data_IF_656363298324
#
_entry.id   IF_656363298324
#
_cell.length_a   1.000
_cell.length_b   1.000
_cell.length_c   1.000
_cell.angle_alpha   90.00
_cell.angle_beta   90.00
_cell.angle_gamma   90.00
#
_symmetry.space_group_name_H-M   'P 1'
#
loop_
_entity.id
_entity.type
_entity.pdbx_description
1 polymer ?
#
# COMPACT_ATOMS: atom_id res chain seq x y z
N UNK A 1 -13.62 8.57 -98.41
CA UNK A 1 -14.33 9.52 -98.01
C UNK A 1 -15.23 8.84 -97.08
N UNK A 2 -15.28 9.54 -95.52
CA UNK A 2 -14.91 10.44 -94.98
C UNK A 2 -14.51 10.19 -93.49
N UNK A 3 -13.75 11.02 -92.96
CA UNK A 3 -13.65 10.85 -91.38
C UNK A 3 -14.00 12.03 -90.29
N UNK A 4 -14.53 12.17 -89.35
CA UNK A 4 -14.59 11.79 -88.34
C UNK A 4 -15.73 12.40 -87.61
N UNK A 5 -16.29 12.31 -86.15
CA UNK A 5 -16.62 12.90 -85.40
C UNK A 5 -17.44 11.82 -83.88
N UNK A 6 -16.96 11.67 -82.60
CA UNK A 6 -16.65 12.44 -81.46
C UNK A 6 -17.94 12.69 -81.03
N UNK A 7 -18.55 12.12 -80.03
CA UNK A 7 -19.34 12.37 -78.67
C UNK A 7 -18.89 10.81 -77.71
N UNK A 8 -18.18 11.05 -77.08
CA UNK A 8 -18.27 11.04 -75.46
C UNK A 8 -18.87 9.23 -74.74
N UNK A 9 -17.94 8.23 -74.57
CA UNK A 9 -17.11 8.46 -73.67
C UNK A 9 -18.40 8.95 -72.22
N UNK A 10 -18.94 8.52 -71.88
CA UNK A 10 -19.37 8.81 -70.19
C UNK A 10 -20.37 7.79 -69.58
N UNK A 11 -19.82 6.51 -70.03
CA UNK A 11 -20.50 5.47 -69.55
C UNK A 11 -20.08 4.23 -68.86
N UNK A 12 -18.76 4.06 -69.13
CA UNK A 12 -17.68 2.80 -68.79
C UNK A 12 -16.47 3.29 -67.67
N UNK A 13 -16.92 4.53 -66.82
CA UNK A 13 -15.86 4.36 -66.19
C UNK A 13 -16.04 4.66 -64.54
N UNK A 14 -17.35 4.13 -63.84
CA UNK A 14 -17.89 4.10 -62.95
C UNK A 14 -18.20 2.63 -62.41
N UNK A 15 -17.72 1.49 -63.02
CA UNK A 15 -17.64 -0.02 -62.79
C UNK A 15 -15.77 -0.72 -62.49
N UNK A 16 -15.32 0.14 -62.40
CA UNK A 16 -13.57 -0.27 -62.08
C UNK A 16 -12.88 0.82 -60.88
N UNK A 17 -13.69 1.71 -60.20
CA UNK A 17 -13.30 2.27 -59.14
C UNK A 17 -13.88 1.87 -57.75
N UNK A 18 -14.86 0.58 -57.68
CA UNK A 18 -15.28 -0.10 -56.55
C UNK A 18 -14.26 -1.46 -56.23
N UNK A 19 -13.40 -2.10 -56.68
CA UNK A 19 -12.46 -3.24 -56.43
C UNK A 19 -10.93 -3.09 -56.25
N UNK A 20 -10.55 -1.86 -55.90
CA UNK A 20 -9.40 -1.31 -55.03
C UNK A 20 -9.33 -0.84 -54.27
N UNK A 21 -10.27 -0.90 -53.04
CA UNK A 21 -10.43 -0.49 -51.68
C UNK A 21 -10.13 -2.05 -50.30
N UNK A 22 -9.40 -2.97 -51.43
CA UNK A 22 -9.00 -4.45 -50.50
C UNK A 22 -7.20 -4.05 -50.85
N UNK A 23 -6.33 -2.78 -49.77
CA UNK A 23 -5.75 -2.77 -49.69
C UNK A 23 -5.56 -2.18 -47.93
N UNK A 24 -4.71 -3.05 -47.35
CA UNK A 24 -3.55 -2.60 -46.00
C UNK A 24 -4.47 -1.92 -44.93
N UNK A 25 -5.37 -3.13 -44.54
CA UNK A 25 -5.41 -2.71 -43.21
C UNK A 25 -4.12 -3.52 -42.42
N UNK A 26 -3.13 -2.74 -42.03
CA UNK A 26 -1.77 -2.65 -41.32
C UNK A 26 -2.99 -3.06 -40.39
N UNK A 27 -3.18 -4.64 -39.95
CA UNK A 27 -3.58 -4.65 -38.52
C UNK A 27 -2.51 -4.13 -37.36
N UNK A 28 -3.05 -2.89 -36.76
CA UNK A 28 -2.22 -2.44 -35.59
C UNK A 28 -1.98 -3.37 -35.06
N UNK A 29 -0.64 -4.37 -34.53
CA UNK A 29 -0.47 -5.03 -33.58
C UNK A 29 -1.44 -4.50 -32.05
N UNK A 30 -2.69 -5.81 -31.79
CA UNK A 30 -3.13 -5.76 -31.10
C UNK A 30 -2.33 -5.92 -30.19
N UNK A 31 -2.22 -4.90 -28.77
CA UNK A 31 -1.51 -4.59 -27.77
C UNK A 31 -0.70 -6.08 -27.75
N UNK A 32 0.24 -6.70 -28.24
CA UNK A 32 0.44 -7.98 -27.52
C UNK A 32 1.21 -7.56 -26.18
N UNK A 33 1.34 -8.27 -25.73
CA UNK A 33 2.13 -8.62 -24.38
C UNK A 33 3.58 -8.35 -24.38
N UNK A 34 4.20 -7.63 -23.65
CA UNK A 34 5.10 -7.31 -24.03
C UNK A 34 6.22 -8.39 -24.16
N UNK A 35 6.46 -9.65 -24.91
CA UNK A 35 6.96 -10.41 -24.44
C UNK A 35 8.33 -10.12 -23.76
N UNK A 36 9.12 -10.37 -22.77
CA UNK A 36 10.79 -9.86 -22.05
C UNK A 36 11.37 -10.92 -23.39
N UNK A 37 11.87 -10.52 -23.73
CA UNK A 37 13.49 -10.86 -24.90
C UNK A 37 14.74 -10.02 -23.82
N UNK A 38 14.90 -9.60 -22.98
CA UNK A 38 15.87 -9.40 -22.26
C UNK A 38 16.83 -10.57 -21.87
N UNK A 39 18.36 -10.62 -22.17
CA UNK A 39 19.33 -11.21 -21.81
C UNK A 39 20.57 -10.61 -21.72
N UNK A 40 21.11 -10.95 -20.58
CA UNK A 40 20.95 -12.38 -19.18
C UNK A 40 20.37 -11.86 -18.37
N UNK A 41 20.23 -12.98 -17.78
CA UNK A 41 19.62 -12.76 -16.04
C UNK A 41 19.65 -11.46 -15.14
N UNK A 42 18.72 -10.80 -14.67
CA UNK A 42 19.20 -9.92 -13.98
C UNK A 42 19.27 -10.23 -12.23
N UNK A 43 20.09 -9.62 -11.63
CA UNK A 43 20.43 -8.99 -9.91
C UNK A 43 19.67 -8.27 -9.72
N UNK A 44 19.00 -7.73 -8.50
CA UNK A 44 18.41 -6.95 -7.65
C UNK A 44 18.47 -6.80 -6.77
N UNK A 45 18.69 -5.50 -5.72
CA UNK A 45 18.72 -5.22 -4.96
C UNK A 45 17.05 -4.44 -4.42
N UNK A 46 16.32 -5.12 -3.47
CA UNK A 46 15.20 -4.73 -3.22
C UNK A 46 15.11 -3.99 -1.79
N UNK A 47 15.24 -2.37 -1.88
CA UNK A 47 14.83 -1.93 -0.53
C UNK A 47 13.65 -1.45 0.14
N UNK A 48 13.00 -2.43 1.55
CA UNK A 48 11.43 -1.84 1.64
C UNK A 48 12.44 -0.85 2.87
N UNK A 49 11.23 0.61 2.75
CA UNK A 49 11.71 1.45 3.47
C UNK A 49 10.15 1.57 4.52
N UNK A 50 10.27 1.72 5.45
CA UNK A 50 9.00 1.55 6.51
C UNK A 50 8.93 3.18 6.87
N UNK A 51 8.18 4.12 6.34
CA UNK A 51 7.31 5.54 6.51
C UNK A 51 6.26 5.60 7.48
N UNK A 52 5.89 4.51 8.23
CA UNK A 52 5.01 4.51 9.16
C UNK A 52 5.34 5.38 10.38
N UNK A 53 5.69 6.67 11.17
CA UNK A 53 5.80 7.42 11.95
C UNK A 53 4.62 7.90 12.49
N UNK A 54 5.27 8.29 13.58
CA UNK A 54 3.56 8.86 14.44
C UNK A 54 3.22 10.69 13.58
N UNK A 55 4.36 11.15 13.30
CA UNK A 55 4.03 12.45 12.88
C UNK A 55 2.96 12.01 11.06
N UNK A 56 3.60 11.46 9.99
CA UNK A 56 3.01 10.61 9.11
C UNK A 56 1.56 10.20 9.47
N UNK A 57 1.50 9.40 10.59
CA UNK A 57 -0.02 8.98 11.13
C UNK A 57 -0.50 8.99 12.67
N UNK A 58 -0.80 9.97 12.89
CA UNK A 58 -0.73 10.33 14.29
C UNK A 58 -1.97 9.30 14.83
N UNK A 59 -3.02 9.21 14.55
CA UNK A 59 -4.28 8.74 14.68
C UNK A 59 -3.90 6.96 15.25
N UNK A 60 -3.82 7.00 16.86
CA UNK A 60 -4.13 5.43 17.54
C UNK A 60 -2.41 4.61 17.12
N UNK A 61 -1.16 5.32 16.77
CA UNK A 61 0.12 5.01 16.92
C UNK A 61 0.31 4.29 17.38
N UNK A 62 0.66 2.83 17.57
CA UNK A 62 1.17 1.89 18.36
C UNK A 62 1.99 2.25 18.93
N UNK A 63 2.17 2.47 20.18
CA UNK A 63 3.28 2.95 20.94
C UNK A 63 3.76 1.63 21.70
N UNK A 64 2.97 1.03 22.16
CA UNK A 64 3.49 -0.43 23.00
C UNK A 64 2.52 -1.73 23.30
N UNK A 65 3.26 -2.93 23.07
CA UNK A 65 2.23 -4.11 23.40
C UNK A 65 1.67 -4.34 21.70
N UNK A 66 2.42 -4.67 20.71
CA UNK A 66 3.42 -4.18 20.34
C UNK A 66 3.70 -2.75 20.08
N UNK A 67 4.54 -2.08 19.73
CA UNK A 67 4.85 -1.08 19.04
C UNK A 67 5.04 -1.34 18.02
N UNK A 68 4.71 -0.03 16.77
CA UNK A 68 4.23 0.17 15.32
C UNK A 68 5.70 -0.40 14.93
N UNK A 69 5.31 -1.69 14.23
CA UNK A 69 6.58 -2.38 13.02
C UNK A 69 5.96 -2.87 11.98
N UNK A 70 7.06 -3.42 11.37
CA UNK A 70 7.08 -4.52 10.54
C UNK A 70 6.94 -6.07 10.52
N UNK A 71 6.22 -6.62 9.96
CA UNK A 71 6.93 -8.03 9.66
C UNK A 71 7.93 -8.59 8.91
N UNK A 72 8.55 -9.66 8.99
CA UNK A 72 9.43 -9.39 7.40
C UNK A 72 8.86 -9.56 6.49
N UNK A 73 9.79 -9.62 5.11
CA UNK A 73 9.34 -9.07 3.73
C UNK A 73 9.71 -10.61 3.12
N UNK A 74 8.54 -11.27 2.43
CA UNK A 74 8.29 -12.16 1.44
C UNK A 74 7.90 -11.88 0.34
N UNK A 75 8.29 -12.36 -0.39
CA UNK A 75 7.83 -12.13 -2.11
C UNK A 75 8.95 -13.23 -3.11
N UNK A 76 8.68 -13.13 -4.06
CA UNK A 76 8.60 -14.11 -5.30
C UNK A 76 8.83 -13.09 -6.60
N UNK A 77 9.64 -13.73 -7.83
CA UNK A 77 10.23 -13.72 -8.91
C UNK A 77 9.33 -14.76 -9.76
N UNK A 78 8.52 -14.04 -10.26
CA UNK A 78 7.47 -15.07 -10.90
C UNK A 78 6.85 -15.01 -12.57
N UNK A 79 6.05 -15.44 -13.24
CA UNK A 79 5.08 -15.52 -14.63
C UNK A 79 4.02 -14.66 -13.98
N UNK A 80 3.42 -14.13 -15.01
CA UNK A 80 1.71 -14.16 -15.70
C UNK A 80 0.82 -15.34 -14.70
N UNK A 81 1.29 -16.15 -14.52
CA UNK A 81 0.36 -17.61 -14.51
C UNK A 81 0.27 -17.72 -12.98
N UNK A 82 1.24 -16.94 -11.58
CA UNK A 82 0.98 -17.38 -10.89
C UNK A 82 0.71 -15.36 -10.16
N UNK A 83 -0.23 -15.61 -9.39
CA UNK A 83 -0.61 -14.08 -8.36
C UNK A 83 -0.52 -14.86 -6.75
N UNK A 84 0.69 -13.89 -6.28
CA UNK A 84 0.87 -14.00 -4.69
C UNK A 84 -0.39 -13.18 -3.93
N UNK A 85 -1.04 -11.71 -4.65
CA UNK A 85 -2.57 -11.36 -4.47
C UNK A 85 -2.32 -10.60 -5.24
N UNK A 86 -3.82 -9.83 -5.40
CA UNK A 86 -4.48 -8.99 -6.37
C UNK A 86 -5.41 -8.15 -5.19
N UNK A 87 -5.58 -6.95 -5.56
CA UNK A 87 -6.56 -5.66 -5.23
C UNK A 87 -7.65 -6.67 -6.20
N UNK A 88 -9.08 -6.48 -5.29
CA UNK A 88 -10.40 -7.09 -5.18
C UNK A 88 -10.58 -8.43 -5.62
N UNK A 89 -9.25 -9.68 -5.26
CA UNK A 89 -9.17 -10.88 -5.67
C UNK A 89 -9.49 -11.30 -3.93
N UNK A 90 -9.78 -12.31 -3.49
CA UNK A 90 -9.39 -13.12 -2.16
C UNK A 90 -7.98 -13.85 -2.27
N UNK A 91 -7.62 -13.53 -0.54
CA UNK A 91 -6.44 -13.74 -0.44
C UNK A 91 -6.38 -15.43 -0.22
N UNK A 92 -4.96 -15.99 -0.47
CA UNK A 92 -4.89 -17.45 -0.05
C UNK A 92 -4.94 -17.90 1.32
N UNK A 93 -4.71 -18.99 1.75
CA UNK A 93 -4.56 -19.62 2.60
C UNK A 93 -3.55 -19.23 4.03
N UNK A 94 -2.43 -19.23 2.78
CA UNK A 94 -0.86 -19.03 3.29
C UNK A 94 -1.01 -17.24 3.26
N UNK A 95 -1.57 -16.75 2.92
CA UNK A 95 -1.70 -15.04 2.66
C UNK A 95 -2.43 -14.42 3.63
N UNK A 96 -3.37 -15.30 4.51
CA UNK A 96 -3.95 -14.99 5.22
C UNK A 96 -3.76 -15.11 6.83
N UNK A 97 -2.56 -15.87 6.88
CA UNK A 97 -1.83 -16.66 7.94
C UNK A 97 -0.79 -15.50 8.29
N UNK A 98 -0.22 -15.28 6.80
CA UNK A 98 0.85 -14.08 6.82
C UNK A 98 0.37 -12.50 7.36
N UNK A 99 -0.63 -12.64 6.14
CA UNK A 99 -1.46 -11.03 6.83
C UNK A 99 -1.87 -11.12 8.34
N UNK A 100 -2.36 -11.94 8.94
CA UNK A 100 -2.54 -11.81 10.34
C UNK A 100 -2.34 -11.85 11.50
N UNK A 101 -0.61 -12.75 11.16
CA UNK A 101 -0.04 -13.44 12.13
C UNK A 101 1.15 -13.27 12.19
N UNK A 102 1.63 -12.70 10.49
CA UNK A 102 3.04 -12.59 10.15
C UNK A 102 3.73 -14.18 10.13
N UNK A 103 2.95 -15.15 9.87
CA UNK A 103 2.56 -16.70 9.87
C UNK A 103 3.53 -16.75 8.15
N UNK A 104 4.42 -17.01 7.86
CA UNK A 104 4.66 -17.20 6.44
C UNK A 104 5.26 -18.78 6.07
N UNK A 105 5.20 -19.34 6.69
CA UNK A 105 5.12 -21.24 6.64
C UNK A 105 4.22 -21.80 5.32
N UNK A 106 3.27 -21.34 5.70
CA UNK A 106 1.96 -21.44 4.34
C UNK A 106 2.02 -20.84 3.55
N UNK A 107 2.24 -19.61 3.54
CA UNK A 107 2.47 -18.99 1.75
C UNK A 107 3.80 -19.39 1.24
N UNK A 108 4.60 -19.19 1.52
CA UNK A 108 6.12 -20.15 1.31
C UNK A 108 5.43 -21.68 0.31
N UNK A 109 5.29 -22.64 1.43
CA UNK A 109 4.68 -23.76 0.25
C UNK A 109 4.12 -23.57 -0.46
N UNK A 110 3.04 -22.36 -0.49
CA UNK A 110 2.15 -22.09 -1.60
C UNK A 110 2.77 -21.58 -3.03
N UNK A 111 3.97 -20.81 -2.91
CA UNK A 111 5.09 -20.20 -3.11
C UNK A 111 5.46 -21.39 -4.32
N UNK A 112 6.46 -21.89 -3.86
CA UNK A 112 7.00 -23.35 -3.63
C UNK A 112 6.33 -24.43 -5.06
N UNK A 113 5.34 -24.88 -4.26
CA UNK A 113 4.24 -25.62 -5.05
C UNK A 113 3.95 -24.89 -6.54
N UNK A 114 3.63 -23.48 -6.72
CA UNK A 114 3.55 -22.98 -7.91
C UNK A 114 4.62 -23.13 -8.92
N UNK A 115 5.55 -22.66 -8.21
CA UNK A 115 7.24 -23.55 -9.34
C UNK A 115 7.22 -24.40 -9.26
N UNK A 116 6.96 -25.61 -8.54
CA UNK A 116 7.27 -26.72 -9.08
C UNK A 116 5.74 -27.46 -10.01
N UNK A 117 4.54 -27.18 -9.81
CA UNK A 117 3.70 -27.73 -10.68
C UNK A 117 3.84 -26.94 -11.95
N UNK A 118 3.82 -25.72 -11.43
CA UNK A 118 3.03 -24.76 -13.05
C UNK A 118 4.20 -24.14 -13.84
N UNK A 119 5.75 -24.26 -13.25
CA UNK A 119 6.41 -23.94 -13.05
C UNK A 119 6.67 -22.03 -13.54
N UNK A 120 6.08 -21.27 -12.28
CA UNK A 120 5.36 -19.91 -12.79
C UNK A 120 6.07 -19.24 -11.49
N UNK A 121 6.83 -19.87 -11.34
CA UNK A 121 8.06 -19.16 -9.76
C UNK A 121 9.28 -19.51 -10.24
N UNK A 122 10.55 -18.39 -10.35
CA UNK A 122 11.75 -18.43 -10.44
C UNK A 122 12.51 -18.61 -9.23
N UNK A 123 12.31 -17.54 -8.62
CA UNK A 123 12.93 -17.36 -6.60
C UNK A 123 12.12 -17.09 -6.07
N UNK A 124 11.81 -17.31 -4.56
CA UNK A 124 11.67 -16.79 -3.38
C UNK A 124 12.61 -15.93 -2.82
N UNK A 125 12.47 -14.89 -2.60
CA UNK A 125 13.39 -13.86 -1.57
C UNK A 125 12.85 -13.27 -0.66
N UNK A 126 13.34 -12.71 0.65
CA UNK A 126 13.13 -12.48 1.74
C UNK A 126 13.74 -11.55 2.24
N UNK A 127 13.40 -10.38 3.20
CA UNK A 127 14.17 -9.55 4.03
C UNK A 127 13.76 -9.72 5.39
N UNK A 128 14.38 -9.76 6.72
CA UNK A 128 14.50 -9.62 7.86
C UNK A 128 13.08 -8.39 7.94
N UNK A 129 12.58 -8.66 9.44
CA UNK A 129 11.43 -7.88 9.86
C UNK A 129 12.18 -6.61 10.61
N UNK A 130 11.42 -5.39 10.21
CA UNK A 130 11.76 -3.85 10.58
C UNK A 130 11.11 -3.73 11.96
N UNK A 131 11.93 -4.06 13.10
CA UNK A 131 11.52 -3.56 14.49
C UNK A 131 10.72 -2.03 15.10
N UNK A 132 10.70 -1.44 14.24
CA UNK A 132 9.74 -0.11 14.46
C UNK A 132 9.01 0.79 12.79
N UNK A 133 8.08 1.05 13.33
CA UNK A 133 7.09 2.04 12.19
C UNK A 133 8.24 2.35 11.10
N UNK A 134 9.14 3.33 11.56
CA UNK A 134 10.35 3.74 10.80
C UNK A 134 11.87 2.82 10.26
N UNK A 135 12.35 2.25 9.44
CA UNK A 135 13.55 1.85 9.07
C UNK A 135 13.60 1.37 7.91
N UNK A 136 14.42 0.61 7.75
CA UNK A 136 15.08 0.04 6.38
C UNK A 136 15.33 -1.59 6.55
N UNK A 137 14.83 -2.70 5.35
CA UNK A 137 15.47 -3.97 5.02
C UNK A 137 15.46 -4.31 3.74
N UNK A 138 16.61 -4.96 3.72
CA UNK A 138 16.67 -5.37 1.89
C UNK A 138 16.99 -6.81 1.65
N UNK A 139 17.03 -7.36 0.12
CA UNK A 139 17.27 -8.30 0.22
C UNK A 139 17.72 -8.34 -1.39
N UNK A 140 18.26 -9.42 -1.75
CA UNK A 140 18.51 -9.50 -3.13
C UNK A 140 17.83 -10.49 -3.76
N UNK A 141 16.90 -10.39 -5.02
CA UNK A 141 16.37 -11.24 -5.74
C UNK A 141 17.17 -11.46 -7.21
N UNK A 142 17.04 -12.57 -8.51
CA UNK A 142 17.09 -13.02 -9.43
C UNK A 142 16.04 -12.88 -10.20
N UNK A 143 15.69 -12.07 -11.32
CA UNK A 143 15.17 -12.47 -11.88
C UNK A 143 15.38 -12.72 -13.70
N UNK A 144 14.19 -13.27 -13.73
CA UNK A 144 14.59 -14.46 -15.63
C UNK A 144 13.68 -13.81 -16.54
N UNK A 145 14.01 -14.14 -17.60
CA UNK A 145 12.94 -13.26 -18.91
C UNK A 145 11.83 -14.09 -18.99
N UNK A 146 11.58 -15.27 -18.69
CA UNK A 146 10.18 -16.09 -18.43
C UNK A 146 9.34 -15.65 -16.78
N UNK A 147 9.93 -14.95 -16.07
CA UNK A 147 9.82 -14.67 -15.14
C UNK A 147 9.43 -13.18 -14.53
N UNK A 148 9.89 -12.15 -15.06
CA UNK A 148 10.06 -10.67 -15.14
C UNK A 148 8.85 -10.11 -13.93
N UNK A 149 8.35 -10.71 -13.72
CA UNK A 149 7.29 -9.68 -12.38
C UNK A 149 7.96 -10.59 -11.34
N UNK A 150 7.87 -9.38 -10.21
CA UNK A 150 7.83 -9.07 -8.88
C UNK A 150 6.70 -8.98 -7.91
N UNK A 151 6.57 -9.87 -7.03
CA UNK A 151 5.47 -9.87 -6.28
C UNK A 151 6.28 -9.95 -4.29
N UNK A 152 5.64 -9.23 -3.86
CA UNK A 152 5.75 -9.12 -2.26
C UNK A 152 4.96 -8.77 -1.01
N UNK A 153 4.77 -8.79 -0.11
CA UNK A 153 4.12 -8.70 0.51
C UNK A 153 5.01 -8.34 2.19
N UNK A 154 4.17 -7.42 2.87
CA UNK A 154 4.79 -7.08 4.21
C UNK A 154 3.31 -6.71 5.08
N UNK A 155 3.68 -7.34 6.45
CA UNK A 155 2.19 -7.05 7.34
C UNK A 155 2.44 -5.86 8.14
N UNK A 156 1.65 -5.14 8.38
CA UNK A 156 1.92 -3.78 9.18
C UNK A 156 1.27 -4.59 10.82
N UNK A 157 2.35 -4.08 11.86
CA UNK A 157 2.30 -4.89 12.73
C UNK A 157 2.02 -3.75 13.75
N UNK A 158 1.12 -3.65 14.83
CA UNK A 158 0.25 -4.58 14.91
C UNK A 158 -1.47 -4.59 13.88
N UNK A 159 -2.13 -5.45 13.66
CA UNK A 159 -2.80 -4.82 12.82
C UNK A 159 -3.82 -5.93 12.72
N UNK A 160 -5.58 -6.16 12.50
CA UNK A 160 -6.28 -6.93 12.23
C UNK A 160 -5.48 -7.90 10.96
N UNK A 161 -6.01 -7.67 9.49
CA UNK A 161 -5.11 -8.49 8.42
C UNK A 161 -4.45 -7.49 7.78
N UNK A 162 -4.03 -6.05 8.00
CA UNK A 162 -3.25 -5.58 7.14
C UNK A 162 -1.93 -5.43 6.08
N UNK A 163 -1.90 -4.95 5.27
CA UNK A 163 -0.68 -5.08 4.85
C UNK A 163 -0.17 -4.03 3.77
N UNK A 164 1.31 -4.22 2.99
CA UNK A 164 1.70 -3.16 2.04
C UNK A 164 2.29 -4.41 1.11
N UNK A 165 2.46 -4.38 0.07
CA UNK A 165 3.37 -4.96 -0.74
C UNK A 165 2.66 -4.51 -2.50
N UNK A 166 3.60 -5.32 -3.61
CA UNK A 166 3.24 -5.33 -4.50
C UNK A 166 2.81 -6.16 -5.34
N UNK A 167 1.94 -6.23 -6.06
CA UNK A 167 1.48 -7.14 -6.83
C UNK A 167 1.86 -7.01 -8.71
N UNK A 168 2.66 -8.09 -9.23
CA UNK A 168 2.79 -8.33 -10.37
C UNK A 168 3.74 -7.32 -11.13
N UNK A 169 4.96 -6.83 -10.22
CA UNK A 169 5.73 -5.88 -10.66
C UNK A 169 6.65 -6.20 -11.88
N UNK A 170 6.38 -5.75 -13.10
CA UNK A 170 6.93 -6.30 -14.46
C UNK A 170 8.63 -5.29 -14.44
N UNK A 171 10.03 -6.00 -14.17
CA UNK A 171 11.12 -5.27 -14.13
C UNK A 171 11.57 -5.25 -15.65
N UNK A 172 10.91 -6.01 -16.61
CA UNK A 172 11.22 -6.34 -18.15
C UNK A 172 10.97 -4.78 -18.36
N UNK A 173 11.16 -4.61 -19.83
CA UNK A 173 11.03 -3.40 -20.51
C UNK A 173 11.60 -3.34 -21.80
N UNK A 174 10.67 -4.47 -22.71
CA UNK A 174 10.93 -5.23 -24.26
C UNK A 174 12.02 -5.66 -23.94
N UNK A 175 13.48 -5.91 -24.50
CA UNK A 175 14.62 -6.22 -24.30
C UNK A 175 15.39 -6.08 -23.51
N UNK A 176 15.16 -4.94 -22.31
CA UNK A 176 15.68 -4.33 -21.17
C UNK A 176 15.48 -4.45 -19.71
N UNK A 177 16.48 -4.74 -18.76
CA UNK A 177 16.01 -4.57 -17.68
C UNK A 177 16.17 -3.55 -16.99
N UNK A 178 14.83 -2.85 -15.96
CA UNK A 178 15.23 -1.61 -15.78
C UNK A 178 16.13 -0.86 -14.46
N UNK A 179 16.81 -0.60 -14.33
CA UNK A 179 17.57 0.00 -13.97
C UNK A 179 17.71 -0.24 -12.21
N UNK A 180 16.21 1.12 -12.02
CA UNK A 180 15.89 1.80 -10.96
C UNK A 180 14.28 1.20 -10.90
N UNK A 181 13.21 1.06 -10.15
CA UNK A 181 12.09 1.40 -10.22
C UNK A 181 11.94 1.61 -8.55
N UNK A 182 10.98 2.53 -7.92
CA UNK A 182 10.53 3.30 -7.19
C UNK A 182 9.68 3.26 -6.84
N UNK A 183 8.55 2.95 -5.52
CA UNK A 183 7.07 2.81 -5.59
C UNK A 183 6.54 3.61 -4.27
N UNK A 184 6.34 4.22 -4.05
CA UNK A 184 5.32 4.23 -2.69
C UNK A 184 4.22 3.63 -2.49
N UNK A 185 4.17 2.77 -1.08
CA UNK A 185 3.35 1.78 -0.67
C UNK A 185 2.16 2.32 0.22
N UNK A 186 1.07 1.64 -0.11
CA UNK A 186 -0.55 2.12 0.63
C UNK A 186 -0.96 0.66 1.31
N UNK A 187 -1.28 0.95 2.89
CA UNK A 187 -2.28 0.05 3.31
C UNK A 187 -3.20 -0.67 2.35
N UNK A 188 -3.07 -2.42 2.58
CA UNK A 188 -4.32 -2.95 2.06
C UNK A 188 -4.74 -3.74 3.17
N UNK A 189 -6.03 -4.39 3.39
CA UNK A 189 -6.99 -5.13 4.00
C UNK A 189 -7.49 -5.98 3.48
N UNK A 190 -6.78 -7.45 4.19
CA UNK A 190 -6.65 -8.67 3.06
C UNK A 190 -8.36 -9.18 2.95
N UNK A 191 -9.14 -9.14 4.07
CA UNK A 191 -10.60 -9.19 3.71
C UNK A 191 -10.56 -10.24 5.18
N UNK A 192 -10.17 -10.86 5.74
CA UNK A 192 -10.08 -12.15 6.26
C UNK A 192 -10.35 -11.53 8.27
N UNK A 193 -10.00 -10.12 8.55
CA UNK A 193 -10.60 -10.24 9.88
C UNK A 193 -11.08 -8.00 9.60
N UNK A 194 -11.90 -8.41 10.36
CA UNK A 194 -13.47 -7.28 10.45
C UNK A 194 -12.38 -6.23 11.74
N UNK A 195 -11.67 -6.53 12.38
CA UNK A 195 -11.09 -5.19 13.17
C UNK A 195 -10.60 -3.88 13.02
N UNK A 196 -11.39 -2.82 13.64
CA UNK A 196 -11.18 -1.19 12.72
C UNK A 196 -9.71 -0.92 13.59
N UNK A 197 -8.92 -1.25 14.06
CA UNK A 197 -8.30 -0.54 15.02
C UNK A 197 -6.51 -1.68 14.82
N UNK A 198 -5.54 -0.92 14.85
CA UNK A 198 -4.11 -1.60 14.92
C UNK A 198 -4.73 -2.67 16.14
N UNK A 199 -4.81 -1.99 17.06
CA UNK A 199 -5.09 -3.10 18.12
C UNK A 199 -6.22 -4.15 18.82
N UNK A 200 -7.53 -4.12 17.59
CA UNK A 200 -8.64 -4.84 17.71
C UNK A 200 -8.44 -6.31 17.93
N UNK A 201 -9.10 -6.58 19.01
CA UNK A 201 -9.47 -8.04 18.73
C UNK A 201 -9.77 -8.84 17.66
N UNK A 202 -8.93 -10.54 17.67
CA UNK A 202 -9.28 -10.96 16.03
C UNK A 202 -10.64 -11.12 15.64
N UNK A 203 -11.44 -10.56 14.99
CA UNK A 203 -12.92 -10.85 14.31
C UNK A 203 -13.21 -11.07 13.24
N UNK A 204 -13.13 -12.33 12.82
CA UNK A 204 -12.71 -13.25 11.45
C UNK A 204 -13.94 -12.29 10.50
N UNK A 205 -13.71 -11.75 9.12
CA UNK A 205 -14.73 -11.79 8.54
C UNK A 205 -15.13 -12.74 7.51
N UNK A 206 -16.69 -12.89 8.08
CA UNK A 206 -17.56 -13.75 7.17
C UNK A 206 -19.00 -13.27 6.48
N UNK A 207 -19.22 -13.49 5.27
CA UNK A 207 -18.35 -14.23 4.64
C UNK A 207 -16.85 -13.33 4.47
N UNK A 208 -15.07 -14.37 3.75
CA UNK A 208 -14.50 -13.57 3.58
C UNK A 208 -14.68 -12.38 2.45
N UNK A 209 -13.70 -11.51 2.59
CA UNK A 209 -14.27 -10.34 1.75
C UNK A 209 -12.48 -10.45 0.84
N UNK A 210 -12.29 -9.18 -0.31
CA UNK A 210 -11.21 -9.54 -1.16
C UNK A 210 -10.48 -8.34 -0.94
N UNK A 211 -9.17 -8.75 -1.16
CA UNK A 211 -8.37 -7.53 -0.62
C UNK A 211 -8.90 -5.86 -1.09
N UNK A 212 -8.78 -5.07 0.00
CA UNK A 212 -9.01 -3.71 -0.87
C UNK A 212 -7.95 -3.28 -0.53
N UNK A 213 -7.76 -1.53 -0.80
CA UNK A 213 -7.25 -0.64 -0.50
C UNK A 213 -7.37 0.35 0.54
N UNK A 214 -6.63 0.02 1.80
CA UNK A 214 -7.38 1.31 2.45
C UNK A 214 -6.54 2.91 1.97
N UNK A 215 -7.72 3.51 2.39
CA UNK A 215 -7.20 4.68 2.04
C UNK A 215 -8.17 5.99 3.24
N UNK A 216 -7.34 7.16 3.25
CA UNK A 216 -7.94 8.34 3.74
C UNK A 216 -9.65 8.55 4.13
N UNK A 217 -10.17 7.78 3.11
CA UNK A 217 -11.48 7.89 3.79
C UNK A 217 -12.31 6.74 3.71
N UNK A 218 -11.90 5.95 3.16
CA UNK A 218 -12.21 4.57 3.16
C UNK A 218 -11.35 3.42 3.90
N UNK A 219 -12.12 2.58 4.90
CA UNK A 219 -13.22 2.37 5.85
C UNK A 219 -13.53 3.65 6.26
N UNK A 220 -14.65 4.03 6.34
CA UNK A 220 -15.52 5.39 7.08
C UNK A 220 -15.53 5.44 8.46
N UNK A 221 -15.90 4.19 9.32
CA UNK A 221 -15.88 4.74 10.33
C UNK A 221 -15.22 5.33 11.17
N UNK A 222 -15.27 6.45 12.19
CA UNK A 222 -14.82 6.80 13.20
C UNK A 222 -13.24 6.41 13.89
N UNK A 223 -13.45 4.96 14.43
CA UNK A 223 -12.55 4.43 14.77
C UNK A 223 -11.59 3.98 14.31
N UNK A 224 -11.54 3.69 12.92
CA UNK A 224 -10.41 3.10 12.22
C UNK A 224 -9.02 3.85 11.97
N UNK A 225 -8.37 3.17 12.09
CA UNK A 225 -6.86 3.59 12.41
C UNK A 225 -6.51 4.87 11.15
N UNK A 226 -6.90 4.26 10.01
CA UNK A 226 -6.41 4.90 8.66
C UNK A 226 -7.68 5.99 8.33
N UNK A 227 -8.68 6.31 8.70
CA UNK A 227 -9.63 7.13 8.59
C UNK A 227 -9.36 8.69 9.16
N UNK A 228 -8.79 9.34 7.94
CA UNK A 228 -8.44 10.58 7.88
C UNK A 228 -9.15 11.51 7.44
N UNK A 229 -10.43 11.81 7.68
CA UNK A 229 -11.41 12.76 6.72
C UNK A 229 -10.79 14.09 5.98
N UNK A 230 -9.92 14.89 6.60
CA UNK A 230 -9.03 16.36 6.06
C UNK A 230 -7.86 16.30 5.14
N UNK A 231 -7.82 14.52 5.16
CA UNK A 231 -6.65 14.65 3.49
C UNK A 231 -7.66 13.97 2.92
N UNK A 232 -6.98 14.45 1.61
CA UNK A 232 -7.42 14.29 -0.07
C UNK A 232 -7.29 12.56 0.06
N UNK A 233 -5.93 12.31 0.54
CA UNK A 233 -4.86 10.80 0.37
C UNK A 233 -3.89 10.73 1.41
N UNK A 234 -3.96 9.47 1.86
CA UNK A 234 -2.95 9.42 2.69
C UNK A 234 -1.80 9.16 2.25
N UNK A 235 -0.61 9.83 3.48
CA UNK A 235 0.90 9.87 2.81
C UNK A 235 0.91 8.35 2.51
N UNK A 236 2.48 8.24 1.86
CA UNK A 236 2.90 6.47 1.88
C UNK A 236 3.58 6.17 2.60
N UNK A 237 2.60 5.15 3.28
CA UNK A 237 3.19 4.19 4.75
C UNK A 237 4.42 3.89 4.66
N UNK A 238 4.79 3.55 3.57
CA UNK A 238 6.37 2.98 3.06
C UNK A 238 6.67 2.79 1.93
N UNK A 239 8.01 2.54 1.44
CA UNK A 239 8.49 3.15 0.06
C UNK A 239 9.13 1.87 -0.62
N UNK A 240 9.22 0.92 -1.99
CA UNK A 240 9.94 0.26 -2.11
C UNK A 240 10.94 0.88 -3.50
N UNK A 241 11.88 0.23 -3.43
CA UNK A 241 13.40 0.90 -4.14
C UNK A 241 13.98 -0.76 -4.39
N UNK A 242 13.86 -1.03 -5.99
CA UNK A 242 14.32 -2.23 -6.63
C UNK A 242 15.92 -1.34 -7.70
N UNK A 243 16.77 -2.16 -6.95
CA UNK A 243 17.78 -1.31 -8.05
C UNK A 243 18.81 -2.86 -8.44
N UNK A 244 19.03 -2.29 -10.05
CA UNK A 244 20.00 -3.25 -11.20
C UNK A 244 21.17 -3.64 -10.01
N UNK A 245 21.27 -4.93 -9.71
CA UNK A 245 22.74 -5.12 -9.28
C UNK A 245 23.66 -5.23 -10.78
N UNK A 246 24.58 -4.29 -10.43
CA UNK A 246 25.93 -4.03 -11.61
C UNK A 246 26.37 -5.93 -11.45
N UNK A 247 26.50 -6.67 -12.32
CA UNK A 247 27.85 -7.74 -12.34
C UNK A 247 29.20 -7.25 -12.66
N UNK A 248 29.86 -7.40 -11.51
CA UNK A 248 31.45 -6.90 -12.08
C UNK A 248 31.96 -8.37 -12.60
N UNK A 249 32.63 -8.27 -13.49
CA UNK A 249 33.37 -9.12 -14.06
C UNK A 249 34.68 -9.09 -13.19
N UNK A 250 34.78 -10.44 -12.41
CA UNK A 250 35.89 -10.92 -11.46
C UNK A 250 37.34 -10.21 -11.89
N UNK A 251 37.16 -9.30 -11.03
CA UNK A 251 38.32 -8.46 -11.26
C UNK A 251 39.30 -8.47 -9.24
N UNK A 252 40.22 -8.70 -9.58
CA UNK A 252 40.95 -9.45 -8.27
C UNK A 252 41.05 -8.09 -7.77
N UNK A 253 41.23 -8.43 -6.43
CA UNK A 253 40.97 -7.33 -4.86
C UNK A 253 42.76 -7.88 -4.32
N UNK A 254 43.41 -6.66 -4.46
CA UNK A 254 44.17 -6.76 -3.80
C UNK A 254 44.18 -6.08 -2.10
N UNK A 255 44.80 -6.50 -0.69
CA UNK A 255 44.46 -5.29 0.23
C UNK A 255 44.54 -4.45 0.75
N UNK A 256 43.52 -3.56 1.57
CA UNK A 256 43.69 -2.57 2.21
C UNK A 256 44.60 -1.06 2.15
N UNK A 257 43.71 0.20 2.04
CA UNK A 257 44.05 1.18 3.28
C UNK A 257 42.99 1.66 3.98
N UNK A 258 43.36 1.92 5.09
CA UNK A 258 42.46 2.45 6.08
C UNK A 258 42.35 4.36 5.46
N UNK A 259 41.45 4.77 5.43
CA UNK A 259 41.34 6.50 5.79
C UNK A 259 40.08 6.84 6.25
N UNK A 260 40.26 7.40 8.20
CA UNK A 260 39.02 8.08 8.55
C UNK A 260 39.05 8.93 7.99
N UNK A 261 37.25 9.89 8.04
CA UNK A 261 37.09 11.33 8.54
C UNK A 261 36.57 12.17 7.15
N UNK A 262 35.23 12.35 7.21
CA UNK A 262 34.88 13.71 7.61
C UNK A 262 33.88 13.84 6.53
N UNK A 263 32.39 14.22 6.66
CA UNK A 263 31.64 15.62 5.75
C UNK A 263 30.72 14.59 5.02
N UNK A 264 29.42 15.44 5.20
CA UNK A 264 28.26 15.71 5.74
C UNK A 264 26.98 15.25 5.76
N UNK A 265 25.89 15.68 7.37
CA UNK A 265 25.01 16.55 7.06
C UNK A 265 23.92 15.51 5.56
N UNK A 266 22.84 14.76 5.95
CA UNK A 266 21.92 14.73 5.54
C UNK A 266 20.14 15.50 7.13
N UNK A 267 20.08 16.80 6.19
CA UNK A 267 19.21 17.41 6.80
C UNK A 267 18.08 16.45 6.65
N UNK A 268 17.58 16.09 7.69
CA UNK A 268 16.12 15.79 8.25
C UNK A 268 15.20 16.47 7.96
N UNK A 269 15.32 17.08 6.70
CA UNK A 269 13.61 17.85 6.44
C UNK A 269 13.61 17.88 4.94
N UNK A 270 12.91 16.59 4.53
CA UNK A 270 12.04 16.33 3.74
C UNK A 270 10.74 16.34 4.69
N UNK A 271 10.13 17.37 3.95
CA UNK A 271 8.64 17.30 4.66
C UNK A 271 8.05 16.17 4.74
N UNK A 272 8.12 15.19 5.15
CA UNK A 272 6.63 14.05 5.52
C UNK A 272 5.83 15.01 5.42
N UNK A 273 4.77 14.68 4.64
CA UNK A 273 3.17 15.23 4.87
C UNK A 273 2.59 15.29 5.97
N UNK A 274 2.69 15.99 6.80
CA UNK A 274 2.04 16.11 8.33
C UNK A 274 0.20 15.94 8.54
N UNK A 275 -0.22 14.75 8.90
CA UNK A 275 -1.27 15.02 8.85
C UNK A 275 -1.87 15.38 9.80
N UNK A 276 -3.09 16.65 10.03
CA UNK A 276 -3.68 17.13 11.23
C UNK A 276 -4.70 16.05 12.04
N UNK A 277 -4.43 15.35 13.29
CA UNK A 277 -5.65 14.78 13.91
C UNK A 277 -5.95 16.26 14.72
N UNK A 278 -7.58 15.91 14.13
CA UNK A 278 -7.98 16.90 16.03
C UNK A 278 -8.47 16.07 17.10
N UNK A 279 -8.80 16.64 17.71
CA UNK A 279 -9.25 16.10 19.04
C UNK A 279 -11.11 15.74 19.00
N UNK A 280 -11.18 14.35 19.35
CA UNK A 280 -12.25 13.94 19.49
C UNK A 280 -12.65 13.57 20.91
N UNK A 281 -14.15 14.08 21.42
CA UNK A 281 -14.18 13.85 22.71
C UNK A 281 -15.93 12.96 22.82
N UNK A 282 -15.71 12.47 24.06
CA UNK A 282 -16.96 11.42 24.22
C UNK A 282 -18.61 12.43 24.38
N UNK A 283 -19.40 11.53 24.27
CA UNK A 283 -20.75 12.37 24.76
C UNK A 283 -20.53 12.71 26.27
N UNK A 284 -21.20 13.59 26.68
CA UNK A 284 -21.59 14.30 28.19
C UNK A 284 -22.46 12.94 28.82
N UNK A 285 -21.54 12.93 29.85
CA UNK A 285 -22.29 12.78 31.31
C UNK A 285 -23.61 12.84 31.33
N UNK A 286 -24.44 11.75 32.18
CA UNK A 286 -25.30 12.52 33.21
C UNK A 286 -25.06 13.80 33.63
N UNK A 287 -25.93 14.74 33.58
CA UNK A 287 -25.75 15.86 35.23
C UNK A 287 -25.60 15.18 35.88
N UNK A 288 -24.72 15.35 37.05
CA UNK A 288 -24.70 15.47 38.37
C UNK A 288 -26.07 16.24 39.26
N UNK A 289 -25.80 15.41 40.77
CA UNK A 289 -26.98 15.94 41.49
C UNK A 289 -26.73 17.52 41.59
N UNK A 290 -27.86 18.21 41.69
CA UNK A 290 -27.69 19.87 41.92
C UNK A 290 -27.14 20.00 43.43
N UNK A 291 -25.82 20.70 43.58
CA UNK A 291 -25.20 20.71 44.87
C UNK A 291 -25.67 22.75 45.34
N UNK A 292 -25.86 22.86 46.54
CA UNK A 292 -26.49 23.99 46.62
C UNK A 292 -27.19 24.00 47.96
N UNK A 293 -27.46 25.23 48.72
CA UNK A 293 -28.62 25.57 49.86
C UNK A 293 -30.27 25.53 49.16
N UNK A 294 -31.09 24.87 49.82
CA UNK A 294 -32.61 24.55 49.53
C UNK A 294 -32.66 26.27 49.82
N UNK A 295 -33.84 26.25 48.64
CA UNK A 295 -34.28 27.55 48.50
C UNK A 295 -33.72 28.76 47.59
N UNK A 296 -32.36 28.68 47.20
CA UNK A 296 -31.60 29.42 46.42
C UNK A 296 -31.44 28.39 44.96
N UNK A 297 -30.72 29.31 43.74
CA UNK A 297 -29.82 28.38 42.53
C UNK A 297 -28.23 27.54 43.33
N UNK A 298 -28.78 26.78 42.40
CA UNK A 298 -27.10 25.68 43.41
C UNK A 298 -26.98 25.63 41.38
N UNK A 299 -25.98 24.87 41.47
CA UNK A 299 -25.53 24.13 40.34
C UNK A 299 -24.77 22.78 40.59
N UNK A 300 -25.01 22.36 39.23
CA UNK A 300 -24.91 21.14 38.86
C UNK A 300 -23.80 20.90 37.67
N UNK A 301 -22.71 19.52 37.66
CA UNK A 301 -21.85 19.57 36.47
C UNK A 301 -22.52 18.37 36.00
N UNK A 302 -21.77 18.63 34.60
CA UNK A 302 -21.17 17.11 33.67
C UNK A 302 -20.16 17.31 33.06
N UNK A 303 -19.33 16.43 32.91
CA UNK A 303 -17.77 16.06 32.28
C UNK A 303 -17.88 15.01 30.98
N UNK A 304 -17.25 15.12 29.89
CA UNK A 304 -16.72 14.23 28.91
C UNK A 304 -15.11 14.01 29.17
N UNK A 305 -14.97 12.81 28.33
CA UNK A 305 -13.51 12.87 28.39
C UNK A 305 -13.02 12.86 26.95
N UNK A 306 -11.59 12.64 26.51
CA UNK A 306 -10.69 13.10 25.10
C UNK A 306 -10.56 11.83 24.97
N UNK A 307 -11.34 11.03 23.77
CA UNK A 307 -11.29 9.84 23.07
C UNK A 307 -9.87 10.00 22.04
N UNK A 308 -9.72 10.78 21.51
CA UNK A 308 -8.32 11.08 20.46
C UNK A 308 -7.79 12.31 20.85
N UNK A 309 -6.49 12.45 20.84
CA UNK A 309 -5.63 13.26 21.57
C UNK A 309 -5.21 14.17 20.07
N UNK A 310 -5.49 15.77 20.36
CA UNK A 310 -4.87 16.19 18.91
C UNK A 310 -3.22 16.37 18.65
N UNK A 311 -3.53 15.96 17.14
CA UNK A 311 -1.48 16.19 17.29
C UNK A 311 -1.61 16.77 15.39
N UNK A 312 -0.04 16.95 15.14
CA UNK A 312 0.04 17.96 13.93
C UNK A 312 -0.83 18.96 13.78
N UNK A 313 -1.03 19.65 14.48
CA UNK A 313 -1.79 21.43 14.62
C UNK A 313 -2.89 21.16 14.09
N UNK A 314 -3.56 19.63 14.29
CA UNK A 314 -5.28 19.72 14.44
C UNK A 314 -5.95 20.56 15.50
N UNK A 315 -7.19 20.51 15.43
CA UNK A 315 -7.86 21.25 16.60
C UNK A 315 -7.97 20.66 18.16
N UNK A 316 -7.69 21.41 18.88
CA UNK A 316 -7.48 21.66 20.33
C UNK A 316 -8.89 21.09 20.89
N UNK A 317 -8.62 20.30 21.69
CA UNK A 317 -10.08 19.64 22.74
C UNK A 317 -10.71 20.63 22.93
N UNK A 318 -12.25 20.81 22.74
CA UNK A 318 -13.27 21.78 23.87
C UNK A 318 -13.55 21.26 25.34
N UNK A 319 -13.76 21.89 25.95
CA UNK A 319 -14.05 21.87 27.34
C UNK A 319 -14.52 20.56 27.73
N UNK A 320 -13.69 19.96 28.79
CA UNK A 320 -14.43 18.84 29.36
C UNK A 320 -15.23 18.75 30.45
N UNK A 321 -15.84 19.71 30.68
CA UNK A 321 -16.56 20.29 32.27
C UNK A 321 -17.59 21.25 31.76
N UNK A 322 -18.99 20.76 32.03
CA UNK A 322 -19.99 22.19 31.78
C UNK A 322 -20.69 22.25 33.19
N UNK A 323 -21.18 23.35 34.00
CA UNK A 323 -21.72 23.62 34.80
C UNK A 323 -22.56 24.37 34.16
N UNK A 324 -24.17 23.96 35.25
CA UNK A 324 -25.10 24.91 35.04
C UNK A 324 -25.74 25.18 35.93
N UNK A 325 -27.03 26.58 35.98
CA UNK A 325 -27.42 26.39 37.18
C UNK A 325 -28.62 25.55 37.59
N UNK A 326 -29.39 25.36 38.75
CA UNK A 326 -30.05 24.36 39.04
C UNK A 326 -31.26 24.41 40.18
N UNK A 327 -31.66 23.97 40.54
CA UNK A 327 -32.62 24.02 41.68
C UNK A 327 -32.50 22.85 42.46
N UNK A 328 -32.24 22.76 43.96
CA UNK A 328 -32.02 21.49 44.56
C UNK A 328 -33.50 20.87 44.89
N UNK A 329 -33.96 19.63 44.32
CA UNK A 329 -35.22 19.16 44.62
C UNK A 329 -34.75 18.34 45.58
N UNK A 330 -36.30 17.94 46.31
CA UNK A 330 -36.19 17.66 47.80
C UNK A 330 -35.37 17.47 48.59
N UNK A 331 -35.19 19.11 49.04
CA UNK A 331 -34.78 19.55 50.59
C UNK A 331 -35.70 18.70 51.73
N UNK A 332 -34.46 18.13 52.67
CA UNK A 332 -34.88 17.76 54.01
C UNK A 332 -34.62 18.53 54.47
#
# INVERSE_FOLDING_TARGET
MESPSATAALGRALWTLLLAMLGSTVGQPLGGESICTARPLAKYSITFTGKWSQTAFPKQYPLFRPPAQWSSLLGAAHSSDYSMWRKNEYVSNGLRDFAERGEAWTLMKEIEAAGEKLQSVHAVFSAPAVTSGTGQTSAELEVHPRHSLVSFVVRIVPSPDWFVGVDSLDLCEGGRWKEQVALDLYPHDAGTDSGFTFSSPNFATIPQGTVTEITSSSPSHPANSFYYPRLKSLPPIAKVTLVRLRQSPRAFVPPALDLASRGNEIVDSLSVPETPLDCEVSLWSSWGLCGGPCGKLGAKSRTRYVRVQPANNGTPCPELEEESECTPDNCV
#
